data_IF_203507494347
#
_entry.id   IF_203507494347
#
_cell.length_a   1.000
_cell.length_b   1.000
_cell.length_c   1.000
_cell.angle_alpha   90.00
_cell.angle_beta   90.00
_cell.angle_gamma   90.00
#
_symmetry.space_group_name_H-M   'P 1'
#
loop_
_entity.id
_entity.type
_entity.pdbx_description
1 polymer ?
#
# COMPACT_ATOMS: atom_id res chain seq x y z
N UNK A 1 8.16 21.72 -6.32
CA UNK A 1 7.01 20.96 -5.56
C UNK A 1 6.89 19.46 -5.65
N UNK A 2 7.19 18.86 -4.36
CA UNK A 2 6.88 17.79 -3.94
C UNK A 2 5.55 16.42 -3.92
N UNK A 3 5.40 15.44 -4.81
CA UNK A 3 3.83 14.99 -4.46
C UNK A 3 4.58 13.20 -4.06
N UNK A 4 4.18 13.01 -3.04
CA UNK A 4 3.93 11.83 -2.70
C UNK A 4 2.86 10.92 -2.58
N UNK A 5 2.59 10.02 -3.14
CA UNK A 5 2.17 8.87 -3.29
C UNK A 5 1.57 7.72 -2.17
N UNK A 6 0.70 8.00 -1.96
CA UNK A 6 0.22 6.71 -0.58
C UNK A 6 -1.04 5.51 -1.26
N UNK A 7 -0.12 4.17 -1.35
CA UNK A 7 -1.37 3.49 -1.24
C UNK A 7 -1.63 2.86 -0.41
N UNK A 8 -2.84 2.27 -0.42
CA UNK A 8 -3.78 2.06 1.40
C UNK A 8 -3.83 0.40 0.60
N UNK A 9 -3.23 -0.10 1.52
CA UNK A 9 -3.03 -2.01 0.89
C UNK A 9 -3.35 -2.63 2.19
N UNK A 10 -4.08 -1.55 3.14
CA UNK A 10 -3.98 -2.70 4.65
C UNK A 10 -5.12 -3.52 5.11
N UNK A 11 -6.03 -3.43 3.95
CA UNK A 11 -7.22 -4.31 4.60
C UNK A 11 -7.51 -5.79 4.38
N UNK A 12 -8.37 -6.24 5.22
CA UNK A 12 -8.81 -8.05 4.79
C UNK A 12 -8.94 -8.50 3.94
N UNK A 13 -9.75 -7.81 3.45
CA UNK A 13 -10.73 -8.56 1.80
C UNK A 13 -11.77 -9.15 2.50
N UNK A 14 -12.33 -8.61 3.50
CA UNK A 14 -13.60 -9.81 4.19
C UNK A 14 -14.47 -9.36 3.10
N UNK A 15 -15.10 -8.92 1.74
CA UNK A 15 -15.67 -9.63 1.09
C UNK A 15 -15.62 -10.20 0.36
N UNK A 16 -14.13 -10.55 -0.18
CA UNK A 16 -13.25 -11.70 -0.91
C UNK A 16 -12.90 -12.21 -0.62
N UNK A 17 -13.60 -12.89 0.86
CA UNK A 17 -13.30 -14.46 1.67
C UNK A 17 -11.91 -14.40 2.60
N UNK A 18 -11.82 -12.89 2.98
CA UNK A 18 -10.05 -12.99 3.38
C UNK A 18 -8.99 -12.84 3.02
N UNK A 19 -8.75 -13.05 1.50
CA UNK A 19 -7.98 -12.82 0.40
C UNK A 19 -7.34 -11.52 0.40
N UNK A 20 -5.76 -11.31 0.58
CA UNK A 20 -5.19 -10.26 0.55
C UNK A 20 -5.03 -9.65 -0.60
N UNK A 21 -6.13 -8.55 -0.76
CA UNK A 21 -6.59 -7.90 -2.46
C UNK A 21 -5.39 -7.11 -3.08
N UNK A 22 -4.10 -6.79 -2.10
CA UNK A 22 -3.30 -5.80 -2.84
C UNK A 22 -2.39 -7.30 -3.37
N UNK A 23 -2.78 -8.53 -3.01
CA UNK A 23 -1.89 -9.61 -3.69
C UNK A 23 -2.68 -10.35 -4.74
N UNK A 24 -3.75 -10.38 -5.31
CA UNK A 24 -4.81 -10.67 -5.73
C UNK A 24 -4.49 -10.56 -7.62
N UNK A 25 -3.99 -11.32 -7.95
CA UNK A 25 -3.94 -11.30 -9.63
C UNK A 25 -5.17 -10.78 -10.80
N UNK A 26 -4.64 -9.72 -10.62
CA UNK A 26 -5.31 -9.08 -11.91
C UNK A 26 -4.69 -9.35 -13.08
N UNK A 27 -5.30 -10.01 -14.05
CA UNK A 27 -4.26 -10.63 -14.99
C UNK A 27 -3.05 -11.54 -14.58
N UNK A 28 -2.12 -11.05 -15.09
CA UNK A 28 -0.69 -12.01 -14.89
C UNK A 28 0.04 -11.20 -13.82
N UNK A 29 -0.48 -10.14 -13.14
CA UNK A 29 0.27 -9.76 -12.12
C UNK A 29 -0.90 -8.80 -10.83
N UNK A 30 -0.23 -9.23 -9.63
CA UNK A 30 -0.39 -8.70 -8.73
C UNK A 30 -1.55 -7.18 -8.64
N UNK A 31 -2.37 -6.92 -7.98
CA UNK A 31 -3.24 -5.85 -7.73
C UNK A 31 -2.37 -4.55 -7.06
N UNK A 32 -1.37 -5.10 -6.52
CA UNK A 32 -0.26 -4.12 -6.25
C UNK A 32 0.64 -3.38 -7.06
N UNK A 33 1.22 -4.34 -8.03
CA UNK A 33 2.59 -4.37 -9.23
C UNK A 33 1.57 -3.51 -10.20
N UNK A 34 0.54 -4.06 -10.25
CA UNK A 34 -0.55 -2.80 -11.36
C UNK A 34 -0.47 -1.36 -10.85
N UNK A 35 -0.54 -1.28 -9.84
CA UNK A 35 -0.65 -0.21 -9.19
C UNK A 35 0.12 0.78 -8.96
N UNK A 36 1.68 0.15 -8.46
CA UNK A 36 3.12 0.35 -8.79
C UNK A 36 2.85 1.01 -10.30
N UNK A 37 3.27 0.53 -11.10
CA UNK A 37 3.41 0.84 -12.30
C UNK A 37 2.83 1.79 -13.24
N UNK A 38 1.28 2.10 -12.76
CA UNK A 38 0.57 3.47 -12.67
C UNK A 38 1.05 4.62 -12.07
N UNK A 39 2.69 4.63 -11.72
CA UNK A 39 2.84 5.70 -11.27
C UNK A 39 3.70 6.74 -12.28
N UNK A 40 3.08 8.28 -12.20
CA UNK A 40 3.24 9.17 -13.05
C UNK A 40 4.82 9.46 -12.89
N UNK A 41 5.87 9.99 -14.04
CA UNK A 41 6.92 10.30 -13.91
C UNK A 41 7.29 11.29 -12.92
N UNK A 42 6.41 12.54 -12.45
CA UNK A 42 6.70 13.51 -12.11
C UNK A 42 6.40 13.47 -10.22
N UNK A 43 6.28 11.68 -9.74
CA UNK A 43 5.98 11.83 -8.36
C UNK A 43 7.09 11.26 -8.36
N UNK A 44 7.79 11.96 -7.13
CA UNK A 44 9.33 11.78 -6.77
C UNK A 44 9.17 9.99 -5.52
N UNK A 45 8.14 10.03 -5.01
CA UNK A 45 7.87 8.93 -4.11
C UNK A 45 6.72 8.11 -3.78
N UNK A 46 6.84 7.04 -3.39
CA UNK A 46 5.89 5.78 -3.32
C UNK A 46 5.78 5.00 -1.94
N UNK A 47 4.70 5.53 -0.91
CA UNK A 47 4.64 4.66 0.00
C UNK A 47 3.18 3.99 0.19
N UNK A 48 3.62 2.46 0.74
CA UNK A 48 2.25 1.46 0.77
C UNK A 48 2.29 1.02 1.91
N UNK A 49 0.66 1.22 2.19
CA UNK A 49 0.72 1.05 3.95
C UNK A 49 0.08 -0.28 4.24
N UNK A 50 0.71 -0.96 5.12
CA UNK A 50 0.08 -2.00 5.07
C UNK A 50 -0.83 -2.72 6.05
N UNK A 51 -1.22 -4.45 6.38
CA UNK A 51 -2.28 -4.52 8.10
C UNK A 51 -2.45 -5.83 8.08
N UNK A 52 -3.23 -6.11 7.54
CA UNK A 52 -4.44 -6.85 7.95
C UNK A 52 -2.88 -8.71 7.39
N UNK A 53 -2.26 -8.44 6.43
CA UNK A 53 -1.49 -9.48 6.28
C UNK A 53 0.33 -9.17 5.25
N UNK A 54 0.47 -7.94 6.38
CA UNK A 54 1.50 -7.37 6.39
C UNK A 54 2.87 -8.05 6.07
N UNK A 55 3.13 -8.98 6.61
CA UNK A 55 4.44 -10.14 5.95
C UNK A 55 4.44 -10.09 4.53
N UNK A 56 3.57 -10.35 3.76
CA UNK A 56 3.27 -11.06 2.49
C UNK A 56 3.13 -9.45 1.87
N UNK A 57 2.44 -8.75 2.04
CA UNK A 57 2.60 -7.40 1.33
C UNK A 57 3.71 -6.72 1.27
N UNK A 58 4.77 -6.52 2.47
CA UNK A 58 5.82 -6.04 2.68
C UNK A 58 7.12 -7.15 1.66
N UNK A 59 6.76 -8.24 1.56
CA UNK A 59 7.59 -8.64 0.78
C UNK A 59 7.39 -9.08 -0.60
N UNK A 60 6.11 -8.56 -1.02
CA UNK A 60 5.67 -7.97 -2.26
C UNK A 60 6.38 -6.54 -2.55
N UNK A 61 6.13 -5.87 -1.74
CA UNK A 61 6.69 -4.06 -1.75
C UNK A 61 8.15 -4.11 -2.20
N UNK A 62 9.04 -4.70 -1.31
CA UNK A 62 10.34 -5.36 -1.97
C UNK A 62 10.46 -5.67 -2.79
N UNK A 63 9.73 -6.39 -3.57
CA UNK A 63 10.19 -7.01 -4.86
C UNK A 63 10.13 -5.69 -5.94
N UNK A 64 9.22 -4.83 -5.58
CA UNK A 64 8.76 -4.05 -6.27
C UNK A 64 9.47 -2.84 -6.28
N UNK A 65 10.37 -2.89 -5.26
CA UNK A 65 11.03 -1.54 -4.79
C UNK A 65 10.60 -0.03 -4.63
N UNK A 66 9.27 -0.51 -3.25
CA UNK A 66 8.57 0.14 -2.91
C UNK A 66 8.93 0.14 -1.46
N UNK A 67 9.15 1.69 -0.76
CA UNK A 67 8.35 1.60 0.44
C UNK A 67 7.08 1.67 1.14
N UNK A 68 7.53 0.62 2.43
CA UNK A 68 6.21 0.17 2.81
C UNK A 68 6.33 0.58 4.54
N UNK A 69 4.88 0.71 5.06
CA UNK A 69 4.68 0.95 6.36
C UNK A 69 3.63 0.28 6.65
N UNK A 70 3.78 -0.67 8.15
CA UNK A 70 3.08 -1.25 9.28
C UNK A 70 2.32 0.06 9.62
N UNK A 71 0.49 -0.28 9.13
CA UNK A 71 -0.50 0.49 10.42
C UNK A 71 -0.85 -0.65 11.75
N UNK A 72 -0.41 -1.07 12.40
CA UNK A 72 -0.69 -1.89 13.65
C UNK A 72 -2.63 -1.97 13.71
N UNK A 73 -2.78 -0.95 13.76
CA UNK A 73 -4.72 -0.14 14.00
C UNK A 73 -5.28 -0.15 12.88
N UNK A 74 -4.80 -1.49 11.53
CA UNK A 74 -5.73 -1.42 10.05
C UNK A 74 -7.27 -1.53 10.08
N UNK A 75 -7.28 -2.53 11.32
CA UNK A 75 -8.91 -2.65 12.16
C UNK A 75 -10.00 -1.68 12.14
N UNK A 76 -9.47 -0.32 12.59
CA UNK A 76 -9.63 1.01 12.73
C UNK A 76 -10.61 1.28 11.50
N UNK A 77 -10.35 0.99 10.28
CA UNK A 77 -10.80 1.31 9.35
C UNK A 77 -9.58 2.15 8.33
N UNK A 78 -9.97 2.57 7.00
CA UNK A 78 -9.34 3.15 5.81
C UNK A 78 -8.72 4.07 6.52
N UNK A 79 -9.46 5.40 7.09
CA UNK A 79 -8.63 6.74 7.94
C UNK A 79 -7.41 6.39 8.76
N UNK A 80 -7.69 5.45 9.62
CA UNK A 80 -6.10 4.94 10.22
C UNK A 80 -4.75 4.87 9.67
N UNK A 81 -5.44 3.94 8.39
CA UNK A 81 -4.01 3.72 7.48
C UNK A 81 -3.85 5.34 6.67
N UNK A 82 -3.96 6.10 6.18
CA UNK A 82 -4.21 7.34 5.87
C UNK A 82 -3.68 8.33 6.26
N UNK A 83 -3.51 8.50 8.09
CA UNK A 83 -3.16 8.80 9.08
C UNK A 83 -1.84 8.30 8.95
N UNK A 84 -1.47 7.07 9.57
CA UNK A 84 -0.04 6.43 9.13
C UNK A 84 0.57 6.65 8.24
N UNK A 85 0.31 7.08 6.70
CA UNK A 85 0.54 7.12 5.80
C UNK A 85 0.95 8.67 5.73
N UNK A 86 0.25 9.00 6.04
CA UNK A 86 0.23 10.78 6.28
C UNK A 86 1.19 11.28 7.49
N UNK A 87 1.83 9.93 8.16
CA UNK A 87 2.78 10.67 9.39
C UNK A 87 4.21 10.40 8.93
N UNK A 88 4.32 9.87 7.29
CA UNK A 88 5.28 9.56 6.65
C UNK A 88 5.75 10.80 6.03
N UNK A 89 4.72 11.99 5.51
CA UNK A 89 4.96 12.91 4.71
C UNK A 89 6.37 14.12 6.31
N UNK A 90 7.18 14.69 4.99
CA UNK A 90 7.64 15.54 5.65
C UNK A 90 7.59 16.83 5.60
N UNK A 91 7.37 17.58 6.19
CA UNK A 91 7.17 19.61 6.11
C UNK A 91 8.39 19.58 5.57
N UNK A 92 8.37 19.99 3.90
CA UNK A 92 9.41 20.25 3.72
C UNK A 92 9.48 22.15 3.78
#
# INVERSE_FOLDING_TARGET
MTVTRIILAAGAGSRLGGAVKALLAIGDRPALDRLAALQPPSLGRTIVITGFAADQVETECKRLGLESRRNPNWEQGQTSSLKCGLSMLQDD
#
